data_IF_882685455358
#
_entry.id   IF_882685455358
#
_cell.length_a   1.000
_cell.length_b   1.000
_cell.length_c   1.000
_cell.angle_alpha   90.00
_cell.angle_beta   90.00
_cell.angle_gamma   90.00
#
_symmetry.space_group_name_H-M   'P 1'
#
loop_
_entity.id
_entity.type
_entity.pdbx_description
1 polymer ?
#
# COMPACT_ATOMS: atom_id res chain seq x y z
N UNK A 1 -37.78 3.94 -4.15
CA UNK A 1 -36.47 4.30 -3.62
C UNK A 1 -35.58 3.25 -3.06
N UNK A 2 -34.67 2.99 -4.61
CA UNK A 2 -34.22 1.66 -4.31
C UNK A 2 -32.74 2.37 -4.10
N UNK A 3 -32.43 1.31 -2.92
CA UNK A 3 -31.08 1.57 -2.17
C UNK A 3 -29.96 0.64 -3.41
N UNK A 4 -30.22 1.49 -4.39
CA UNK A 4 -28.81 0.81 -5.13
C UNK A 4 -27.95 0.25 -3.94
N UNK A 5 -27.52 -0.93 -4.15
CA UNK A 5 -26.26 -1.74 -3.88
C UNK A 5 -25.06 -1.00 -4.36
N UNK A 6 -24.94 0.50 -3.44
CA UNK A 6 -23.16 0.68 -3.73
C UNK A 6 -22.65 -0.38 -2.60
N UNK A 7 -21.98 -0.66 -3.23
CA UNK A 7 -20.40 -1.28 -2.88
C UNK A 7 -20.46 -1.56 -1.09
N UNK A 8 -20.90 -2.31 -0.73
CA UNK A 8 -20.01 -2.78 0.63
C UNK A 8 -18.33 -2.60 0.11
N UNK A 9 -17.84 -1.83 0.71
CA UNK A 9 -16.21 -1.66 0.74
C UNK A 9 -15.22 -2.14 0.84
N UNK A 10 -15.86 -3.38 1.26
CA UNK A 10 -15.36 -5.10 1.47
C UNK A 10 -15.03 -5.98 0.37
N UNK A 11 -16.08 -5.61 -1.03
CA UNK A 11 -16.21 -6.56 -1.99
C UNK A 11 -14.79 -5.92 -3.12
N UNK A 12 -14.98 -4.54 -2.85
CA UNK A 12 -13.53 -4.02 -4.12
C UNK A 12 -12.55 -4.10 -3.85
N UNK A 13 -12.02 -4.42 -2.45
CA UNK A 13 -10.66 -4.42 -1.90
C UNK A 13 -9.95 -5.84 -2.80
N UNK A 14 -11.00 -7.15 -2.51
CA UNK A 14 -10.56 -8.46 -2.49
C UNK A 14 -8.87 -8.17 -2.05
N UNK A 15 -7.73 -9.22 -2.84
CA UNK A 15 -6.36 -9.41 -2.17
C UNK A 15 -5.52 -7.95 -2.61
N UNK A 16 -6.20 -7.08 -3.24
CA UNK A 16 -5.16 -6.16 -3.12
C UNK A 16 -5.00 -5.21 -1.72
N UNK A 17 -3.58 -4.53 -1.83
CA UNK A 17 -2.80 -3.97 -0.47
C UNK A 17 -3.49 -2.51 -0.60
N UNK A 18 -4.55 -2.19 0.45
CA UNK A 18 -4.81 -0.96 1.05
C UNK A 18 -3.83 0.17 1.10
N UNK A 19 -3.52 0.49 0.02
CA UNK A 19 -2.02 1.17 0.51
C UNK A 19 -0.68 1.20 1.10
N UNK A 20 0.54 1.94 1.53
CA UNK A 20 1.50 1.62 2.62
C UNK A 20 1.24 2.46 3.57
N UNK A 21 1.51 1.46 4.74
CA UNK A 21 1.41 2.39 6.65
C UNK A 21 2.87 2.24 7.03
N UNK A 22 2.86 2.62 8.04
CA UNK A 22 4.23 2.01 8.94
C UNK A 22 4.41 0.75 8.93
N UNK A 23 2.83 -0.54 9.51
CA UNK A 23 2.92 -1.91 9.18
C UNK A 23 2.39 -2.18 8.60
N UNK A 24 3.14 -3.12 7.49
CA UNK A 24 1.92 -3.78 6.33
C UNK A 24 2.34 -5.35 6.39
N UNK A 25 1.28 -5.64 6.38
CA UNK A 25 0.96 -7.40 6.65
C UNK A 25 0.66 -7.91 5.02
N UNK A 26 1.42 -8.43 4.80
CA UNK A 26 1.32 -9.03 3.41
C UNK A 26 1.48 -10.25 3.28
N UNK A 27 0.57 -11.18 2.06
CA UNK A 27 -0.33 -12.53 2.36
C UNK A 27 0.69 -13.09 1.24
N UNK A 28 -0.17 -14.03 0.77
CA UNK A 28 -0.05 -15.34 0.13
C UNK A 28 -0.04 -14.51 -1.68
N UNK A 29 -1.03 -14.27 -1.71
CA UNK A 29 -1.72 -13.76 -3.07
C UNK A 29 -0.74 -12.40 -3.59
N UNK A 30 -0.11 -11.32 -2.64
CA UNK A 30 0.92 -10.46 -3.12
C UNK A 30 1.96 -10.92 -2.92
N UNK A 31 2.71 -11.78 -2.01
CA UNK A 31 3.83 -12.20 -2.16
C UNK A 31 4.58 -13.11 -3.16
N UNK A 32 3.59 -14.07 -3.57
CA UNK A 32 3.66 -15.39 -4.27
C UNK A 32 4.27 -14.40 -5.59
N UNK A 33 3.47 -13.49 -5.96
CA UNK A 33 3.68 -12.62 -7.72
C UNK A 33 4.84 -11.48 -7.10
N UNK A 34 5.43 -11.32 -5.91
CA UNK A 34 6.58 -11.19 -5.41
C UNK A 34 7.95 -12.03 -5.66
N UNK A 35 7.91 -12.84 -5.31
CA UNK A 35 8.60 -14.48 -5.75
C UNK A 35 8.84 -14.73 -4.27
N UNK A 36 7.92 -14.79 -3.42
CA UNK A 36 7.78 -15.06 -1.88
C UNK A 36 8.53 -13.78 -1.07
N UNK A 37 8.81 -14.15 0.15
CA UNK A 37 9.67 -13.15 0.93
C UNK A 37 11.10 -12.99 0.29
N UNK A 38 11.51 -13.94 -0.16
CA UNK A 38 13.42 -13.44 -0.55
C UNK A 38 12.82 -12.38 -1.81
N UNK A 39 11.94 -12.59 -3.08
CA UNK A 39 12.00 -12.11 -3.77
C UNK A 39 11.12 -10.61 -3.47
N UNK A 40 10.54 -10.36 -2.36
CA UNK A 40 10.39 -9.21 -1.89
C UNK A 40 11.52 -8.51 -1.11
N UNK A 41 11.94 -9.09 -0.40
CA UNK A 41 13.36 -8.57 0.26
C UNK A 41 14.64 -8.03 -0.87
N UNK A 42 15.00 -9.05 -1.81
CA UNK A 42 15.32 -8.58 -2.84
C UNK A 42 15.52 -6.96 -3.38
N UNK A 43 14.34 -6.79 -3.47
CA UNK A 43 13.41 -5.39 -4.18
C UNK A 43 13.55 -4.29 -3.16
N UNK A 44 13.93 -4.45 -1.86
CA UNK A 44 13.91 -3.01 -1.02
C UNK A 44 15.71 -3.30 -0.60
N UNK A 45 16.32 -2.20 -0.37
CA UNK A 45 17.00 -1.68 -0.60
C UNK A 45 17.28 -0.66 0.93
N UNK A 46 16.15 -0.05 1.13
CA UNK A 46 16.22 0.87 2.40
C UNK A 46 16.37 -0.05 3.50
N UNK A 47 17.93 0.51 4.31
CA UNK A 47 17.69 -0.23 5.58
C UNK A 47 16.86 0.14 6.59
N UNK A 48 15.91 0.69 6.75
CA UNK A 48 15.15 1.02 7.23
C UNK A 48 13.87 0.68 7.38
N UNK A 49 13.73 -0.37 6.38
CA UNK A 49 13.09 -1.46 6.00
C UNK A 49 13.31 -2.81 6.86
N UNK A 50 12.01 -3.29 7.39
CA UNK A 50 12.25 -4.90 8.00
C UNK A 50 11.22 -5.87 7.57
N UNK A 51 11.35 -6.60 7.04
CA UNK A 51 10.42 -7.97 6.64
C UNK A 51 10.74 -8.96 7.35
N UNK A 52 9.67 -9.12 8.50
CA UNK A 52 9.38 -10.43 9.77
C UNK A 52 8.78 -11.29 8.82
N UNK A 53 8.77 -12.67 8.72
CA UNK A 53 8.38 -13.79 7.89
C UNK A 53 7.19 -14.44 9.40
N UNK A 54 6.20 -14.69 8.74
CA UNK A 54 5.11 -15.41 9.46
C UNK A 54 4.59 -16.41 9.12
N UNK A 55 4.07 -17.23 10.04
CA UNK A 55 3.58 -18.85 9.40
C UNK A 55 2.27 -18.15 7.97
N UNK A 56 2.39 -19.64 7.57
CA UNK A 56 1.64 -19.82 5.93
C UNK A 56 1.27 -18.58 5.54
N UNK A 57 3.06 -18.76 5.08
CA UNK A 57 3.85 -17.79 3.71
C UNK A 57 3.21 -15.92 3.58
N UNK A 58 2.99 -15.58 5.09
CA UNK A 58 2.62 -14.03 5.44
C UNK A 58 4.14 -13.52 6.12
N UNK A 59 3.90 -12.01 5.61
CA UNK A 59 5.12 -11.51 6.60
C UNK A 59 4.51 -9.90 6.39
N UNK A 60 5.20 -9.39 7.39
CA UNK A 60 5.15 -7.88 7.91
C UNK A 60 5.96 -7.06 7.42
N UNK A 61 5.88 -5.99 6.64
CA UNK A 61 6.91 -5.01 6.17
C UNK A 61 7.11 -3.94 7.41
N UNK A 62 7.76 -3.16 8.04
CA UNK A 62 8.08 -2.39 9.28
C UNK A 62 8.60 -1.54 8.39
N UNK A 63 7.93 0.09 8.57
CA UNK A 63 9.37 0.68 7.98
C UNK A 63 9.60 1.75 9.22
N UNK A 64 10.95 1.57 9.70
CA UNK A 64 11.74 2.48 10.67
C UNK A 64 10.72 1.82 11.81
N UNK A 65 11.62 2.44 12.95
CA UNK A 65 11.62 2.03 14.15
C UNK A 65 9.95 2.36 14.77
N UNK A 66 9.51 3.91 14.17
CA UNK A 66 8.19 4.46 15.10
C UNK A 66 7.30 5.15 13.67
N UNK A 67 6.74 4.97 13.66
CA UNK A 67 5.81 5.84 12.64
C UNK A 67 5.84 7.40 12.72
N UNK A 68 6.10 7.34 11.31
CA UNK A 68 6.55 8.96 10.55
C UNK A 68 5.62 9.29 9.80
N UNK A 69 5.28 10.56 10.38
CA UNK A 69 3.73 11.03 9.57
C UNK A 69 4.49 12.14 8.24
N UNK A 70 5.79 11.66 7.87
CA UNK A 70 6.19 12.95 6.77
C UNK A 70 5.94 14.44 7.14
N UNK A 71 6.60 15.10 5.78
CA UNK A 71 6.78 16.80 6.00
C UNK A 71 7.03 16.88 4.61
N UNK A 72 6.09 17.52 3.37
CA UNK A 72 6.68 17.59 2.21
C UNK A 72 7.00 18.93 2.56
N UNK A 73 6.95 20.37 3.04
CA UNK A 73 7.48 21.53 3.28
C UNK A 73 8.08 21.31 3.56
N UNK A 74 9.02 20.34 5.08
CA UNK A 74 10.14 20.12 5.41
C UNK A 74 11.17 19.18 4.65
N UNK A 75 10.67 18.43 3.88
CA UNK A 75 11.87 17.90 2.77
C UNK A 75 11.69 16.39 3.52
N UNK A 76 10.79 16.02 4.60
CA UNK A 76 10.68 15.02 4.88
C UNK A 76 9.69 13.54 4.35
N UNK A 77 10.41 13.38 3.25
CA UNK A 77 9.16 12.46 2.01
C UNK A 77 9.31 11.10 2.31
N UNK A 78 9.64 11.01 3.28
CA UNK A 78 9.51 9.27 3.28
C UNK A 78 9.56 8.53 3.01
N UNK A 79 11.15 8.21 2.53
CA UNK A 79 11.71 7.23 1.43
C UNK A 79 11.26 5.89 1.49
N UNK A 80 11.72 5.78 2.47
CA UNK A 80 11.28 3.94 2.91
C UNK A 80 9.25 3.85 2.56
N UNK A 81 8.35 4.18 2.97
CA UNK A 81 7.06 4.52 2.03
C UNK A 81 6.88 4.07 1.04
N UNK A 82 8.19 5.42 0.06
CA UNK A 82 8.33 5.45 -1.20
C UNK A 82 8.16 4.28 -1.67
N UNK A 83 9.68 3.69 -1.20
CA UNK A 83 10.19 2.58 -1.65
C UNK A 83 9.38 1.23 -2.05
N UNK A 84 8.46 0.93 -0.56
CA UNK A 84 7.72 -0.15 -0.55
C UNK A 84 6.48 0.26 -1.67
N UNK A 85 5.74 1.59 -1.37
CA UNK A 85 5.09 1.79 -2.61
C UNK A 85 4.91 1.43 -4.02
N UNK A 86 6.00 1.75 -4.58
CA UNK A 86 6.44 1.51 -6.21
C UNK A 86 7.09 0.09 -5.83
N UNK A 87 7.49 -0.80 -4.90
CA UNK A 87 7.40 -2.78 -5.02
C UNK A 87 5.94 -2.83 -5.07
N UNK A 88 5.01 -2.31 -4.05
CA UNK A 88 3.90 -2.75 -3.81
C UNK A 88 2.93 -1.94 -5.00
N UNK A 89 2.96 -1.11 -5.83
CA UNK A 89 2.51 -0.80 -7.07
C UNK A 89 1.39 -1.44 -7.98
N UNK A 90 1.88 -2.24 -8.25
CA UNK A 90 1.08 -3.23 -8.99
C UNK A 90 -0.21 -3.63 -8.30
N UNK A 91 -0.21 -3.99 -6.83
CA UNK A 91 -0.90 -4.92 -5.89
C UNK A 91 -1.96 -3.58 -5.43
N UNK A 92 -1.63 -2.16 -5.15
CA UNK A 92 -2.52 -1.49 -4.43
C UNK A 92 -3.65 -1.55 -4.63
N UNK A 93 -4.57 -1.41 -3.72
CA UNK A 93 -6.16 -1.24 -4.51
C UNK A 93 -6.01 0.58 -4.54
N UNK A 94 -6.61 0.17 -5.78
CA UNK A 94 -7.13 1.80 -6.08
C UNK A 94 -8.66 1.93 -6.46
N UNK A 95 -9.56 2.94 -5.68
CA UNK A 95 -10.79 2.92 -5.78
C UNK A 95 -11.43 3.30 -6.88
N UNK A 96 -12.51 2.26 -7.15
CA UNK A 96 -13.16 2.56 -8.70
C UNK A 96 -14.59 3.61 -8.64
N UNK A 97 -13.57 4.77 -8.84
CA UNK A 97 -15.17 6.00 -9.29
C UNK A 97 -15.90 5.36 -10.38
N UNK A 98 -17.50 5.87 -9.94
CA UNK A 98 -18.23 5.99 -10.92
C UNK A 98 -18.22 6.77 -11.94
N UNK A 99 -18.67 6.13 -13.19
CA UNK A 99 -18.86 7.06 -14.21
C UNK A 99 -19.34 8.96 -13.53
N UNK A 100 -18.95 10.00 -13.81
CA UNK A 100 -19.27 11.68 -13.94
C UNK A 100 -19.17 11.64 -11.79
N UNK A 101 -18.35 10.86 -11.50
CA UNK A 101 -18.14 11.07 -9.82
C UNK A 101 -17.25 12.12 -9.60
N UNK A 102 -18.01 13.60 -8.99
CA UNK A 102 -16.77 14.38 -8.79
C UNK A 102 -15.65 14.20 -8.26
N UNK A 103 -14.48 13.63 -8.06
CA UNK A 103 -13.45 13.47 -7.41
C UNK A 103 -12.63 14.50 -6.85
N UNK A 104 -12.38 14.94 -6.15
CA UNK A 104 -11.29 16.02 -5.54
C UNK A 104 -9.96 15.48 -5.85
N UNK A 105 -9.13 16.53 -6.50
CA UNK A 105 -7.56 16.26 -7.38
C UNK A 105 -7.10 15.57 -6.03
N UNK A 106 -7.13 16.74 -4.90
CA UNK A 106 -6.79 16.02 -3.59
C UNK A 106 -6.61 15.06 -3.25
N UNK A 107 -7.77 14.15 -3.24
CA UNK A 107 -8.58 12.96 -2.91
C UNK A 107 -7.00 11.77 -3.69
N UNK A 108 -7.42 12.02 -5.24
CA UNK A 108 -6.30 11.39 -5.60
C UNK A 108 -4.78 11.37 -5.46
N UNK A 109 -4.32 12.78 -5.42
CA UNK A 109 -3.43 12.61 -4.90
C UNK A 109 -2.91 11.81 -3.44
N UNK A 110 -3.83 12.03 -2.73
CA UNK A 110 -3.72 11.87 -1.24
C UNK A 110 -3.37 9.90 -1.53
N UNK A 111 -4.21 9.54 -2.37
CA UNK A 111 -4.67 7.73 -2.36
C UNK A 111 -3.24 7.38 -2.83
N UNK A 112 -2.85 8.17 -3.96
CA UNK A 112 -1.02 8.05 -4.52
C UNK A 112 0.00 8.63 -3.64
N UNK A 113 0.29 9.33 -2.86
CA UNK A 113 0.63 10.28 -2.05
C UNK A 113 1.90 9.77 -1.87
N UNK A 114 2.55 8.38 -1.94
CA UNK A 114 3.88 7.82 -2.44
C UNK A 114 4.18 7.10 -3.49
N UNK A 115 3.62 7.15 -4.63
CA UNK A 115 3.71 6.91 -5.98
C UNK A 115 4.16 8.23 -6.62
N UNK A 116 3.20 9.24 -6.23
CA UNK A 116 3.90 10.81 -6.97
C UNK A 116 4.80 11.78 -6.22
#
# INVERSE_FOLDING_TARGET
>A
MDIALSALPTLDIGTRVNGVHWLNFLGPPVLDALGGITGLRVRLHSPDITVQEMEEGRAVVTLGAHPDAGDLEEGRTLPAYRELARVLEPFLYQRRYLPNEEVPEELRRWERRFLD
#
